data_IF_077224856540
#
_entry.id   IF_077224856540
#
_cell.length_a   1.000
_cell.length_b   1.000
_cell.length_c   1.000
_cell.angle_alpha   90.00
_cell.angle_beta   90.00
_cell.angle_gamma   90.00
#
_symmetry.space_group_name_H-M   'P 1'
#
loop_
_entity.id
_entity.type
_entity.pdbx_description
1 polymer ?
#
# COMPACT_ATOMS: atom_id res chain seq x y z
N UNK A 1 13.85 -35.27 -5.86
CA UNK A 1 13.48 -33.72 -6.47
C UNK A 1 11.81 -33.81 -5.66
N UNK A 2 11.27 -34.44 -5.52
CA UNK A 2 9.79 -34.50 -4.99
C UNK A 2 9.72 -34.16 -2.96
N UNK A 3 10.45 -34.02 -2.74
CA UNK A 3 10.45 -33.92 -1.59
C UNK A 3 10.87 -32.58 -1.23
N UNK A 4 11.55 -31.62 -2.06
CA UNK A 4 11.99 -30.70 -2.22
C UNK A 4 10.63 -29.71 -2.36
N UNK A 5 9.99 -30.14 -3.57
CA UNK A 5 8.80 -29.45 -3.95
C UNK A 5 7.49 -29.38 -2.59
N UNK A 6 7.68 -30.63 -2.50
CA UNK A 6 6.31 -30.68 -1.15
C UNK A 6 6.54 -29.96 -0.23
N UNK A 7 8.23 -29.73 0.10
CA UNK A 7 8.71 -28.65 1.58
C UNK A 7 8.51 -27.15 1.04
N UNK A 8 8.63 -26.73 0.01
CA UNK A 8 8.33 -25.41 -0.66
C UNK A 8 7.05 -25.31 -0.77
N UNK A 9 5.88 -26.07 -1.26
CA UNK A 9 4.57 -25.84 -1.91
C UNK A 9 3.97 -25.52 0.02
N UNK A 10 4.03 -26.94 0.99
CA UNK A 10 4.04 -26.45 2.44
C UNK A 10 4.56 -24.93 3.31
N UNK A 11 5.56 -24.69 3.16
CA UNK A 11 5.86 -23.53 3.40
C UNK A 11 5.24 -22.26 2.52
N UNK A 12 5.07 -22.06 1.13
CA UNK A 12 4.55 -21.14 0.84
C UNK A 12 3.06 -21.19 1.15
N UNK A 13 2.05 -22.27 1.48
CA UNK A 13 1.05 -22.09 2.10
C UNK A 13 1.19 -21.74 3.74
N UNK A 14 2.28 -22.10 4.47
CA UNK A 14 2.06 -21.79 5.57
C UNK A 14 2.40 -19.84 5.60
N UNK A 15 3.41 -19.76 5.07
CA UNK A 15 3.64 -18.07 4.58
C UNK A 15 2.04 -17.02 4.30
N UNK A 16 1.44 -17.76 3.20
CA UNK A 16 0.16 -16.98 2.74
C UNK A 16 -0.76 -17.73 3.95
N UNK A 17 -0.83 -18.71 4.46
CA UNK A 17 -2.18 -18.46 5.70
C UNK A 17 -1.40 -17.24 7.09
N UNK A 18 -0.24 -17.38 7.13
CA UNK A 18 0.38 -16.26 8.46
C UNK A 18 0.13 -14.69 7.98
N UNK A 19 0.01 -14.50 6.16
CA UNK A 19 0.30 -13.53 5.68
C UNK A 19 -1.59 -13.39 5.89
N UNK A 20 -2.50 -13.63 5.88
CA UNK A 20 -4.04 -13.28 5.68
C UNK A 20 -4.31 -13.15 7.29
N UNK A 21 -3.61 -14.06 8.52
CA UNK A 21 -4.11 -13.72 9.60
C UNK A 21 -3.66 -12.54 10.27
N UNK A 22 -2.56 -12.24 9.90
CA UNK A 22 -2.02 -10.84 10.01
C UNK A 22 -2.52 -9.92 8.80
N UNK A 23 -3.23 -9.81 8.23
CA UNK A 23 -3.60 -8.77 7.31
C UNK A 23 -4.26 -7.93 7.65
N UNK A 24 -5.38 -7.88 8.72
CA UNK A 24 -5.62 -6.61 9.24
C UNK A 24 -4.65 -5.41 9.92
N UNK A 25 -3.70 -6.51 10.58
CA UNK A 25 -2.48 -5.00 10.95
C UNK A 25 -1.67 -4.51 9.89
N UNK A 26 -2.32 -4.50 8.40
CA UNK A 26 -1.47 -3.95 7.51
C UNK A 26 -2.06 -3.18 6.75
N UNK A 27 -3.28 -3.92 6.28
CA UNK A 27 -4.38 -3.61 6.05
C UNK A 27 -5.53 -2.81 6.73
N UNK A 28 -5.52 -2.22 7.30
CA UNK A 28 -6.86 -1.08 7.78
C UNK A 28 -8.04 -0.79 7.12
N UNK A 29 -9.11 -0.70 7.55
CA UNK A 29 -10.26 -0.12 7.06
C UNK A 29 -10.17 1.22 6.83
N UNK A 30 -9.48 1.86 7.38
CA UNK A 30 -9.42 3.91 7.77
C UNK A 30 -8.37 4.20 6.94
N UNK A 31 -7.45 2.85 6.25
CA UNK A 31 -6.62 3.46 5.15
C UNK A 31 -7.09 3.45 3.95
N UNK A 32 -6.48 4.81 2.87
CA UNK A 32 -6.51 4.90 2.07
C UNK A 32 -6.38 3.86 0.95
N UNK A 33 -7.33 3.53 0.03
CA UNK A 33 -6.22 2.33 -0.68
C UNK A 33 -6.82 2.59 -2.52
N UNK A 34 -6.00 2.06 -3.32
CA UNK A 34 -6.32 2.30 -4.64
C UNK A 34 -6.55 0.73 -5.23
N UNK A 35 -7.28 0.81 -6.65
CA UNK A 35 -7.10 -0.52 -7.15
C UNK A 35 -8.55 -1.30 -6.88
N UNK A 36 -8.52 -2.67 -7.27
CA UNK A 36 -9.36 -3.32 -6.98
C UNK A 36 -9.72 -4.16 -5.72
N UNK A 37 -10.65 -4.27 -4.84
CA UNK A 37 -11.16 -5.05 -3.77
C UNK A 37 -10.63 -6.53 -3.70
N UNK A 38 -10.90 -6.91 -5.29
CA UNK A 38 -10.30 -8.44 -5.34
C UNK A 38 -9.23 -8.73 -5.80
N UNK A 39 -8.31 -7.66 -5.70
CA UNK A 39 -6.84 -7.80 -6.05
C UNK A 39 -6.11 -9.26 -5.19
N UNK A 40 -5.57 -9.86 -6.05
CA UNK A 40 -4.81 -11.11 -4.91
C UNK A 40 -3.28 -10.32 -4.85
N UNK A 41 -2.83 -9.47 -4.64
CA UNK A 41 -1.80 -8.43 -4.32
C UNK A 41 -1.95 -7.26 -3.67
N UNK A 42 -1.19 -6.99 -2.54
CA UNK A 42 -1.47 -6.12 -1.48
C UNK A 42 -0.16 -5.06 -1.30
N UNK A 43 -0.08 -4.16 -2.24
CA UNK A 43 0.94 -3.34 -1.37
C UNK A 43 0.64 -2.49 -0.34
N UNK A 44 0.88 -2.48 0.50
CA UNK A 44 1.64 -2.18 1.85
C UNK A 44 2.19 -0.75 1.55
N UNK A 45 2.00 0.37 1.32
CA UNK A 45 2.98 1.49 1.26
C UNK A 45 3.33 2.58 2.77
N UNK A 46 4.64 1.84 3.52
CA UNK A 46 4.52 2.92 4.62
C UNK A 46 5.23 4.54 4.51
N UNK A 47 4.41 5.29 4.40
CA UNK A 47 4.42 6.79 3.13
C UNK A 47 4.74 7.65 4.69
N UNK A 48 5.81 8.50 4.46
CA UNK A 48 5.97 10.01 4.75
C UNK A 48 5.50 11.17 3.92
N UNK A 49 4.19 12.23 3.89
CA UNK A 49 4.45 13.17 2.64
C UNK A 49 5.34 14.41 2.54
N UNK A 50 6.61 14.11 3.68
CA UNK A 50 7.11 14.93 3.74
C UNK A 50 8.76 14.61 3.34
N UNK A 51 8.79 13.14 2.82
CA UNK A 51 9.32 12.43 2.42
C UNK A 51 9.92 12.62 1.24
N UNK A 52 10.72 13.18 0.52
CA UNK A 52 11.80 13.63 -0.67
C UNK A 52 11.83 11.99 -1.53
N UNK A 53 12.13 11.26 -0.90
CA UNK A 53 12.22 9.84 -1.75
C UNK A 53 10.35 9.11 -1.61
N UNK A 54 9.98 9.50 -1.09
CA UNK A 54 8.85 9.05 -1.16
C UNK A 54 8.05 9.55 -1.94
N UNK A 55 8.23 11.06 -2.22
CA UNK A 55 7.61 11.64 -3.57
C UNK A 55 8.31 11.18 -4.92
N UNK A 56 9.52 11.04 -4.93
CA UNK A 56 10.89 10.53 -5.90
C UNK A 56 10.06 9.08 -6.60
N UNK A 57 9.70 8.41 -5.51
CA UNK A 57 9.16 6.96 -6.26
C UNK A 57 7.31 6.72 -6.36
N UNK A 58 7.04 7.56 -6.02
CA UNK A 58 5.32 7.77 -6.75
C UNK A 58 5.26 7.33 -7.93
N UNK A 59 5.91 7.96 -8.97
CA UNK A 59 5.55 7.61 -10.04
C UNK A 59 5.82 6.28 -10.41
N UNK A 60 7.17 5.58 -9.50
CA UNK A 60 6.99 4.03 -10.10
C UNK A 60 6.17 2.91 -9.61
N UNK A 61 5.31 3.66 -8.15
CA UNK A 61 4.61 2.79 -7.72
C UNK A 61 2.89 3.08 -8.39
N UNK A 62 3.02 4.04 -9.17
CA UNK A 62 1.61 4.36 -10.15
C UNK A 62 1.95 3.42 -11.31
N UNK A 63 3.22 4.00 -11.79
CA UNK A 63 3.77 3.01 -13.26
C UNK A 63 3.20 1.66 -13.19
N UNK A 64 3.74 0.93 -11.88
CA UNK A 64 3.09 -0.43 -11.63
C UNK A 64 2.27 -1.42 -11.49
N UNK A 65 1.05 -0.44 -10.56
CA UNK A 65 -0.10 -0.45 -10.90
C UNK A 65 -1.14 -0.42 -11.66
N UNK A 66 -0.41 0.73 -13.08
CA UNK A 66 -1.15 0.70 -14.13
C UNK A 66 -0.54 -0.38 -14.96
N UNK A 67 0.68 -0.92 -14.77
CA UNK A 67 0.89 -2.47 -15.78
C UNK A 67 0.36 -3.88 -14.99
N UNK A 68 -0.24 -3.20 -14.38
CA UNK A 68 -0.89 -4.13 -13.67
C UNK A 68 -2.42 -4.07 -13.52
N UNK A 69 -3.53 -3.91 -14.29
CA UNK A 69 -4.58 -3.81 -14.11
C UNK A 69 -5.78 -4.01 -13.18
N UNK A 70 -6.19 -3.95 -12.01
CA UNK A 70 -7.05 -5.30 -11.02
C UNK A 70 -6.26 -6.19 -10.60
N UNK A 71 -4.89 -6.51 -10.73
CA UNK A 71 -4.49 -7.28 -9.92
C UNK A 71 -4.21 -6.71 -8.51
N UNK A 72 -3.63 -5.36 -8.51
CA UNK A 72 -3.19 -4.56 -7.07
C UNK A 72 -4.02 -4.10 -6.82
N UNK A 73 -3.99 -4.28 -5.11
CA UNK A 73 -4.63 -3.09 -4.32
C UNK A 73 -3.52 -2.55 -3.39
N UNK A 74 -3.46 -0.84 -3.55
CA UNK A 74 -2.22 -0.28 -2.94
C UNK A 74 -3.18 0.38 -1.96
N UNK A 75 -2.28 0.12 -0.44
CA UNK A 75 -2.76 0.92 0.85
C UNK A 75 -1.89 1.96 1.49
N UNK A 76 -1.63 2.84 1.73
CA UNK A 76 -0.93 3.85 2.21
C UNK A 76 -1.37 3.61 3.73
N UNK A 77 -0.28 3.75 4.21
CA UNK A 77 0.18 3.83 6.03
C UNK A 77 1.02 5.08 6.06
N UNK A 78 0.44 5.91 6.69
CA UNK A 78 1.19 7.18 7.79
C UNK A 78 2.20 6.79 8.18
N UNK A 79 3.19 6.92 8.02
CA UNK A 79 4.69 6.93 8.35
C UNK A 79 5.17 8.69 8.98
N UNK A 80 4.59 9.66 9.57
CA UNK A 80 4.94 10.61 9.05
C UNK A 80 6.10 10.96 10.03
N UNK A 81 7.54 11.12 10.07
CA UNK A 81 8.90 11.01 10.81
C UNK A 81 9.52 12.01 10.71
N UNK A 82 9.47 12.68 9.07
CA UNK A 82 9.68 14.04 8.81
C UNK A 82 8.90 15.18 9.51
N UNK A 83 9.79 16.32 9.88
CA UNK A 83 8.97 17.53 10.46
C UNK A 83 7.84 18.54 9.41
N UNK A 84 6.75 17.96 10.20
CA UNK A 84 5.54 19.27 9.76
C UNK A 84 5.37 17.72 8.68
N UNK A 85 5.25 16.82 8.74
CA UNK A 85 4.45 15.39 8.13
C UNK A 85 3.29 15.24 8.48
N UNK A 86 2.96 15.78 9.97
CA UNK A 86 1.53 15.79 10.37
C UNK A 86 0.93 16.64 9.46
N UNK A 87 0.94 17.62 9.29
CA UNK A 87 0.62 18.95 8.48
C UNK A 87 -0.01 18.96 7.16
N UNK A 88 1.04 18.14 6.21
CA UNK A 88 0.80 17.15 4.79
C UNK A 88 0.08 16.38 5.13
N UNK A 89 -0.05 15.31 6.18
CA UNK A 89 -1.11 14.21 6.42
C UNK A 89 -2.61 14.81 6.37
N UNK A 90 -2.70 16.36 7.20
CA UNK A 90 -3.99 17.09 7.54
C UNK A 90 -4.20 17.19 6.16
N UNK A 91 -3.88 17.25 5.40
CA UNK A 91 -4.41 17.93 4.31
C UNK A 91 -4.84 16.70 3.43
N UNK A 92 -3.99 16.00 3.16
CA UNK A 92 -4.43 14.66 2.64
C UNK A 92 -5.77 13.93 3.13
N UNK A 93 -6.35 13.92 4.24
CA UNK A 93 -7.21 13.35 5.33
C UNK A 93 -8.23 14.63 4.71
N UNK A 94 -7.61 15.82 5.05
CA UNK A 94 -9.20 16.49 4.48
C UNK A 94 -9.58 16.54 3.24
N UNK A 95 -8.97 16.57 2.21
CA UNK A 95 -9.01 15.86 0.57
C UNK A 95 -10.12 14.85 0.67
N UNK A 96 -9.66 14.12 1.57
CA UNK A 96 -10.10 12.98 1.31
C UNK A 96 -11.42 12.62 2.03
N UNK A 97 -11.88 13.44 3.10
CA UNK A 97 -13.69 14.06 3.13
C UNK A 97 -14.24 14.86 2.00
N UNK A 98 -12.96 15.12 0.83
CA UNK A 98 -14.03 15.69 -0.19
C UNK A 98 -13.70 15.06 -1.63
N UNK A 99 -13.58 13.44 -0.90
CA UNK A 99 -13.19 12.49 -2.52
C UNK A 99 -12.30 13.43 -3.08
N UNK A 100 -11.01 14.05 -2.87
CA UNK A 100 -10.42 14.32 -3.89
C UNK A 100 -8.37 14.17 -3.38
N UNK A 101 -8.76 12.53 -2.20
CA UNK A 101 -7.38 11.77 -1.77
C UNK A 101 -6.15 12.16 -3.38
N UNK A 102 -6.56 11.25 -3.87
CA UNK A 102 -5.32 11.02 -5.10
C UNK A 102 -5.15 12.06 -5.59
N UNK A 103 -5.97 12.58 -6.34
CA UNK A 103 -5.53 14.52 -6.93
C UNK A 103 -4.71 14.97 -5.56
N UNK A 104 -5.29 15.12 -4.67
CA UNK A 104 -4.07 16.13 -3.78
C UNK A 104 -2.32 15.51 -3.55
N UNK A 105 -3.00 14.32 -3.47
CA UNK A 105 -1.49 13.23 -3.41
C UNK A 105 -0.79 13.23 -4.38
N UNK A 106 -1.15 13.57 -5.62
CA UNK A 106 -0.57 13.85 -7.08
C UNK A 106 0.50 15.20 -7.41
N UNK A 107 -0.11 15.75 -6.32
CA UNK A 107 0.11 17.41 -6.88
C UNK A 107 1.01 17.86 -5.20
N UNK A 108 1.25 16.97 -4.61
CA UNK A 108 1.93 17.45 -3.25
C UNK A 108 3.48 16.97 -3.16
#
# INVERSE_FOLDING_TARGET
MLGGYFYKSHQAKNIAFMARENASTFVRDHSPTAGSNDAKVYIVEFMDPACETCSAFHPYVKGFMAAHPGRIKLVIRYAPFHDNADYFVKILEASRKQGKYWETMEVM
#
